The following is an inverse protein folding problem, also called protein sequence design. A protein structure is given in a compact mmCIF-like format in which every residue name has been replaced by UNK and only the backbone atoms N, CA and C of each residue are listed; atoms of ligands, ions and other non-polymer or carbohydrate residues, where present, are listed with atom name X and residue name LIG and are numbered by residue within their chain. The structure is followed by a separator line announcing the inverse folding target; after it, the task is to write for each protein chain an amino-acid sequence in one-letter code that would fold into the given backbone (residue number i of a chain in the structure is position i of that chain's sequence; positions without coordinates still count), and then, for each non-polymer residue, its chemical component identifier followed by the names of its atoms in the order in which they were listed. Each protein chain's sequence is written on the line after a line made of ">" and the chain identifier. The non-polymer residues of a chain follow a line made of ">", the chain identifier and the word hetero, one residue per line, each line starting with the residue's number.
data_IF_270015924532
#
_entry.id   IF_270015924532
#
_cell.length_a   1.000
_cell.length_b   1.000
_cell.length_c   1.000
_cell.angle_alpha   90.00
_cell.angle_beta   90.00
_cell.angle_gamma   90.00
#
_symmetry.space_group_name_H-M   'P 1'
#
loop_
_entity.id
_entity.type
_entity.pdbx_description
1 polymer ?
#
# COMPACT_ATOMS: atom_id res chain seq x y z
N UNK A 1 0.09 35.24 -2.84
CA UNK A 1 -0.87 33.89 -3.15
C UNK A 1 0.65 32.97 -2.44
N UNK A 2 0.02 32.71 -1.37
CA UNK A 2 1.17 31.98 0.20
C UNK A 2 1.47 30.88 -0.41
N UNK A 3 2.50 30.24 -0.33
CA UNK A 3 2.91 28.76 -0.13
C UNK A 3 2.38 27.84 0.94
N UNK A 4 2.07 28.46 2.12
CA UNK A 4 0.87 28.10 3.05
C UNK A 4 -0.24 26.91 2.37
N UNK A 5 -1.19 28.25 1.26
CA UNK A 5 -2.58 27.64 1.12
C UNK A 5 -2.19 26.69 0.07
N UNK A 6 -1.17 26.49 -0.18
CA UNK A 6 -0.52 25.59 -1.43
C UNK A 6 -0.35 23.98 -0.88
N UNK A 7 0.07 23.72 0.32
CA UNK A 7 0.63 22.72 1.24
C UNK A 7 -0.95 22.63 1.66
N UNK A 8 -1.41 23.59 2.01
CA UNK A 8 -2.56 22.76 2.74
C UNK A 8 -3.73 22.55 1.97
N UNK A 9 -3.54 22.97 0.55
CA UNK A 9 -4.47 22.15 -0.44
C UNK A 9 -4.28 20.77 -0.53
N UNK A 10 -2.92 20.94 -0.72
CA UNK A 10 -2.34 19.21 -1.35
C UNK A 10 -2.76 18.39 -0.46
N UNK A 11 -2.47 18.86 1.12
CA UNK A 11 -2.49 17.79 2.50
C UNK A 11 -4.06 17.83 2.25
N UNK A 12 -4.79 18.60 2.34
CA UNK A 12 -6.57 18.18 2.44
C UNK A 12 -6.97 17.39 1.38
N UNK A 13 -6.40 17.42 -0.24
CA UNK A 13 -6.82 16.53 -1.25
C UNK A 13 -5.87 15.06 -0.82
N UNK A 14 -5.13 14.83 -0.08
CA UNK A 14 -4.62 13.49 -0.50
C UNK A 14 -5.74 12.73 1.32
N UNK A 15 -5.97 13.75 2.57
CA UNK A 15 -6.70 13.31 3.75
C UNK A 15 -7.79 13.34 3.64
N UNK A 16 -8.54 14.19 2.62
CA UNK A 16 -9.80 14.07 2.68
C UNK A 16 -10.40 13.05 1.76
N UNK A 17 -11.11 11.71 2.10
CA UNK A 17 -11.91 10.76 1.71
C UNK A 17 -12.56 11.59 0.59
N UNK A 18 -12.38 11.51 -0.69
CA UNK A 18 -13.86 12.23 -1.61
C UNK A 18 -15.48 12.19 -0.93
N UNK A 19 -15.87 12.91 -0.43
CA UNK A 19 -17.33 13.04 -0.14
C UNK A 19 -17.94 12.32 -1.00
N UNK A 20 -18.48 11.23 0.00
CA UNK A 20 -19.56 10.07 -0.53
C UNK A 20 -21.02 10.67 -1.06
N UNK A 21 -20.69 11.75 -1.65
CA UNK A 21 -22.21 11.84 -2.25
C UNK A 21 -22.57 11.26 -3.25
N UNK A 22 -21.55 10.37 -3.85
CA UNK A 22 -21.33 9.86 -5.09
C UNK A 22 -22.83 8.35 -4.98
N UNK A 23 -23.39 8.26 -3.59
CA UNK A 23 -23.82 6.82 -3.82
C UNK A 23 -25.25 7.09 -3.31
N UNK A 24 -25.67 8.13 -2.92
CA UNK A 24 -26.86 9.05 -2.92
C UNK A 24 -27.49 9.08 -4.03
N UNK A 25 -27.55 9.23 -5.24
CA UNK A 25 -28.09 9.66 -6.19
C UNK A 25 -28.03 8.95 -7.58
N UNK A 26 -27.36 7.06 -7.06
CA UNK A 26 -27.70 6.17 -8.20
C UNK A 26 -28.20 5.93 -8.41
N UNK A 27 -29.89 6.31 -9.11
CA UNK A 27 -30.70 5.28 -9.62
C UNK A 27 -30.37 4.47 -10.33
N UNK A 28 -30.76 3.13 -10.16
CA UNK A 28 -30.22 2.41 -10.75
C UNK A 28 -31.37 2.43 -12.02
N UNK A 29 -29.84 2.47 -13.27
CA UNK A 29 -30.00 2.73 -14.54
C UNK A 29 -30.87 1.65 -14.77
N UNK A 30 -32.41 1.77 -15.34
CA UNK A 30 -32.76 1.08 -16.20
C UNK A 30 -32.52 -0.13 -16.68
N UNK A 31 -32.43 -1.12 -17.19
CA UNK A 31 -31.71 -2.25 -18.09
C UNK A 31 -32.10 -1.61 -19.72
N UNK A 32 -30.98 -1.33 -20.55
CA UNK A 32 -31.37 -1.29 -22.17
C UNK A 32 -31.63 -2.68 -21.91
N UNK A 33 -32.74 -2.75 -23.23
CA UNK A 33 -32.95 -3.50 -24.24
C UNK A 33 -31.94 -4.16 -24.55
N UNK A 34 -31.24 -5.34 -23.70
CA UNK A 34 -29.92 -6.17 -24.50
C UNK A 34 -30.55 -6.84 -25.99
N UNK A 35 -29.78 -5.97 -27.20
CA UNK A 35 -29.63 -6.64 -28.34
C UNK A 35 -28.89 -8.02 -28.20
N UNK A 36 -29.66 -8.85 -28.44
CA UNK A 36 -29.52 -10.40 -28.40
C UNK A 36 -28.07 -11.09 -29.25
N UNK A 37 -26.99 -10.27 -29.45
CA UNK A 37 -25.98 -11.52 -29.95
C UNK A 37 -25.83 -12.63 -30.06
N UNK A 38 -25.60 -13.36 -31.04
CA UNK A 38 -25.81 -14.56 -31.37
C UNK A 38 -24.75 -15.52 -30.07
N UNK A 39 -25.24 -15.74 -28.82
CA UNK A 39 -24.39 -16.93 -27.82
C UNK A 39 -23.66 -17.33 -28.17
N UNK A 40 -21.96 -17.64 -27.41
CA UNK A 40 -21.32 -19.03 -27.56
C UNK A 40 -21.86 -20.34 -27.05
N UNK A 41 -22.68 -20.91 -26.87
CA UNK A 41 -23.15 -22.12 -26.31
C UNK A 41 -22.48 -21.77 -24.76
N UNK A 42 -23.82 -21.20 -23.79
CA UNK A 42 -23.25 -20.79 -22.72
C UNK A 42 -22.73 -22.01 -21.78
N UNK A 43 -21.79 -21.67 -21.22
CA UNK A 43 -20.82 -22.61 -19.95
C UNK A 43 -21.34 -22.36 -18.92
N UNK A 44 -22.10 -23.02 -18.50
CA UNK A 44 -22.82 -22.78 -17.24
C UNK A 44 -21.69 -22.26 -15.92
N UNK A 45 -21.91 -21.19 -15.73
CA UNK A 45 -20.80 -20.92 -13.96
C UNK A 45 -21.98 -21.75 -12.94
N UNK A 46 -20.86 -21.79 -12.09
CA UNK A 46 -21.67 -22.36 -10.97
C UNK A 46 -22.20 -20.98 -10.13
N UNK A 47 -23.44 -21.18 -9.54
CA UNK A 47 -23.99 -20.36 -9.09
C UNK A 47 -23.44 -19.37 -8.10
N UNK A 48 -23.42 -18.09 -8.54
CA UNK A 48 -22.98 -17.10 -7.50
C UNK A 48 -23.08 -17.12 -6.24
N UNK A 49 -21.70 -17.55 -5.12
CA UNK A 49 -22.72 -17.77 -3.47
C UNK A 49 -21.41 -16.85 -2.62
N UNK A 50 -21.91 -15.67 -1.97
CA UNK A 50 -21.42 -14.92 -0.88
C UNK A 50 -20.37 -16.24 -0.51
N UNK A 51 -19.37 -15.82 -0.36
CA UNK A 51 -18.12 -16.66 0.77
C UNK A 51 -19.21 -16.73 2.56
N UNK A 52 -19.59 -15.74 2.58
CA UNK A 52 -20.26 -15.20 4.22
C UNK A 52 -21.32 -16.54 4.35
N UNK A 53 -22.14 -16.78 3.21
CA UNK A 53 -23.32 -17.75 3.61
C UNK A 53 -22.80 -19.09 3.57
N UNK A 54 -21.55 -19.68 4.25
CA UNK A 54 -21.32 -21.11 4.00
C UNK A 54 -21.69 -21.68 5.26
N UNK A 55 -21.99 -22.55 6.10
CA UNK A 55 -21.84 -23.35 6.91
C UNK A 55 -20.64 -23.87 7.28
N UNK A 56 -19.84 -24.11 6.27
CA UNK A 56 -18.58 -24.27 6.61
C UNK A 56 -17.93 -23.09 7.36
N UNK A 57 -17.33 -23.35 9.05
CA UNK A 57 -15.99 -22.58 8.99
C UNK A 57 -14.82 -22.18 8.17
N UNK A 58 -14.82 -20.85 7.85
CA UNK A 58 -13.30 -20.58 6.94
C UNK A 58 -12.08 -20.72 7.79
N UNK A 59 -11.21 -22.18 7.59
CA UNK A 59 -10.70 -22.36 7.52
C UNK A 59 -8.90 -21.18 7.08
N UNK A 60 -9.22 -20.79 8.26
CA UNK A 60 -7.29 -19.12 8.70
C UNK A 60 -6.33 -20.01 7.86
N UNK A 61 -6.33 -21.60 8.12
CA UNK A 61 -4.32 -21.74 7.90
C UNK A 61 -4.65 -21.96 6.30
N UNK A 62 -5.52 -22.14 5.65
CA UNK A 62 -5.43 -21.92 4.05
C UNK A 62 -5.23 -21.14 3.55
N UNK A 63 -5.59 -19.41 4.06
CA UNK A 63 -5.29 -18.47 3.79
C UNK A 63 -3.95 -17.96 4.13
N UNK A 64 -3.48 -17.57 3.48
CA UNK A 64 -1.81 -16.69 3.57
C UNK A 64 -2.36 -15.31 4.10
N UNK A 65 -1.86 -15.44 5.59
CA UNK A 65 -2.10 -13.88 6.32
C UNK A 65 -0.89 -12.74 5.27
N UNK A 66 -1.30 -12.40 4.35
CA UNK A 66 -0.29 -11.30 4.21
C UNK A 66 -0.71 -10.05 5.06
N UNK A 67 0.20 -9.41 5.38
CA UNK A 67 -0.17 -8.10 6.23
C UNK A 67 0.72 -6.89 5.50
N UNK A 68 -0.03 -6.63 4.04
CA UNK A 68 0.40 -5.51 3.86
C UNK A 68 0.84 -4.04 4.84
N UNK A 69 0.56 -3.83 5.29
CA UNK A 69 0.42 -2.55 6.94
C UNK A 69 1.95 -3.10 7.35
N UNK A 70 2.12 -4.43 7.77
CA UNK A 70 3.02 -4.53 8.80
C UNK A 70 4.29 -4.65 7.77
N UNK A 71 4.31 -5.25 6.75
CA UNK A 71 5.55 -5.27 5.89
C UNK A 71 5.78 -3.66 5.23
N UNK A 72 4.86 -2.61 5.02
CA UNK A 72 5.26 -0.84 5.21
C UNK A 72 5.91 -0.64 6.38
N UNK A 73 4.99 -0.76 7.18
CA UNK A 73 5.66 -0.37 8.91
C UNK A 73 7.35 -1.10 9.11
N UNK A 74 8.04 -2.10 9.04
CA UNK A 74 9.11 -2.27 8.77
C UNK A 74 9.78 -1.87 7.78
N UNK A 75 9.76 -1.62 6.43
CA UNK A 75 10.74 -1.23 5.54
C UNK A 75 10.71 0.31 5.84
N UNK A 76 9.60 1.45 6.90
CA UNK A 76 9.66 2.10 6.79
C UNK A 76 10.81 2.50 8.56
N UNK A 77 10.87 1.56 9.57
CA UNK A 77 11.42 1.86 10.41
C UNK A 77 13.04 1.45 10.29
N UNK A 78 13.09 0.38 9.03
CA UNK A 78 14.47 0.33 8.16
C UNK A 78 15.47 1.54 7.77
N UNK A 79 14.13 1.97 6.88
CA UNK A 79 14.78 3.19 6.76
C UNK A 79 14.86 4.73 7.18
N UNK A 80 14.16 4.60 8.16
CA UNK A 80 14.21 5.45 9.23
C UNK A 80 16.08 5.46 9.97
N UNK A 81 16.23 3.68 10.58
CA UNK A 81 17.16 3.20 11.24
C UNK A 81 18.14 3.47 10.11
N UNK A 82 18.53 3.52 8.72
CA UNK A 82 19.63 3.57 7.98
C UNK A 82 19.73 5.20 7.71
N UNK A 83 18.77 5.88 7.58
CA UNK A 83 19.21 7.57 7.61
C UNK A 83 19.29 8.21 8.55
N UNK A 84 19.07 7.51 10.35
CA UNK A 84 19.62 8.03 11.31
C UNK A 84 21.14 7.47 11.27
N UNK A 85 21.76 6.14 10.58
CA UNK A 85 23.11 6.26 10.87
C UNK A 85 23.89 6.19 10.01
N UNK A 86 23.52 6.99 8.76
CA UNK A 86 24.01 7.93 7.87
C UNK A 86 24.34 9.31 8.30
N UNK A 87 23.16 9.91 9.28
CA UNK A 87 23.29 11.46 9.84
C UNK A 87 24.44 10.96 11.12
N UNK A 88 24.41 9.82 11.63
CA UNK A 88 25.64 9.66 12.54
C UNK A 88 27.17 9.77 11.81
N UNK A 89 27.14 9.10 11.02
CA UNK A 89 28.18 8.46 10.28
C UNK A 89 28.77 9.48 9.63
N UNK A 90 27.74 11.02 9.19
CA UNK A 90 28.64 11.97 8.81
C UNK A 90 29.22 13.08 9.64
N UNK A 91 28.03 13.51 10.60
CA UNK A 91 28.64 13.76 11.44
C UNK A 91 30.08 13.01 12.49
N UNK A 92 30.41 12.23 12.21
CA UNK A 92 31.62 11.52 12.72
C UNK A 92 32.74 11.67 12.13
N UNK A 93 32.07 11.55 10.71
CA UNK A 93 33.18 11.83 9.49
C UNK A 93 33.81 13.16 9.25
N UNK A 94 33.17 14.25 9.48
CA UNK A 94 33.21 15.87 9.63
C UNK A 94 33.69 16.34 10.70
N UNK A 95 33.46 15.80 11.98
CA UNK A 95 33.79 16.02 13.36
C UNK A 95 35.16 15.93 13.68
N UNK A 96 35.15 14.33 13.48
CA UNK A 96 36.35 13.66 14.07
C UNK A 96 37.07 12.39 12.95
N UNK A 97 36.71 12.79 12.00
CA UNK A 97 37.30 12.28 10.55
C UNK A 97 36.96 10.85 10.55
N UNK A 98 35.98 10.03 11.32
CA UNK A 98 36.16 8.76 11.28
C UNK A 98 34.45 8.40 10.71
N UNK A 99 35.15 7.51 9.66
CA UNK A 99 33.97 7.47 8.10
C UNK A 99 33.83 6.00 8.73
N UNK A 100 32.36 5.46 9.31
CA UNK A 100 31.87 4.89 9.29
C UNK A 100 30.91 3.75 8.56
N UNK A 101 30.93 4.02 6.80
CA UNK A 101 30.18 3.74 6.24
C UNK A 101 31.82 2.92 5.06
N UNK A 102 33.20 3.18 5.17
CA UNK A 102 34.51 3.09 5.02
C UNK A 102 35.40 1.81 6.03
N UNK A 103 34.87 1.61 6.95
CA UNK A 103 34.94 0.90 7.96
C UNK A 103 34.12 -0.22 8.42
N UNK A 104 33.63 -1.27 7.77
CA UNK A 104 33.53 -2.18 8.57
C UNK A 104 34.65 -2.91 9.22
N UNK A 105 34.11 -2.96 10.85
CA UNK A 105 35.25 -3.47 11.61
C UNK A 105 35.01 -4.81 11.67
N UNK A 106 36.10 -5.32 11.22
CA UNK A 106 36.22 -7.03 10.92
C UNK A 106 36.38 -7.58 9.55
N UNK A 107 36.42 -6.42 8.36
CA UNK A 107 37.07 -6.90 7.20
C UNK A 107 38.08 -6.68 6.56
N UNK A 108 39.32 -7.62 6.73
CA UNK A 108 40.57 -7.63 6.51
C UNK A 108 40.59 -7.48 4.92
N UNK A 109 41.36 -6.14 4.48
CA UNK A 109 41.56 -6.03 3.51
C UNK A 109 42.12 -7.37 2.46
N UNK A 110 41.45 -7.88 1.51
CA UNK A 110 41.46 -8.59 0.41
C UNK A 110 42.80 -7.58 -0.57
N UNK A 111 44.26 -8.26 -0.26
CA UNK A 111 45.35 -7.94 -0.78
C UNK A 111 45.21 -7.70 -2.78
#
# INVERSE_FOLDING_TARGET
>A
MSIIHALLHRALALLAPGTGTRRATARPAAPAPAVKAPCPQAVTLPAHRSPYGLPVPLDGRATALVRPYVLAAEREREQECARRRRRIALVLAADFGIDLDRHVVGAERAA
#
